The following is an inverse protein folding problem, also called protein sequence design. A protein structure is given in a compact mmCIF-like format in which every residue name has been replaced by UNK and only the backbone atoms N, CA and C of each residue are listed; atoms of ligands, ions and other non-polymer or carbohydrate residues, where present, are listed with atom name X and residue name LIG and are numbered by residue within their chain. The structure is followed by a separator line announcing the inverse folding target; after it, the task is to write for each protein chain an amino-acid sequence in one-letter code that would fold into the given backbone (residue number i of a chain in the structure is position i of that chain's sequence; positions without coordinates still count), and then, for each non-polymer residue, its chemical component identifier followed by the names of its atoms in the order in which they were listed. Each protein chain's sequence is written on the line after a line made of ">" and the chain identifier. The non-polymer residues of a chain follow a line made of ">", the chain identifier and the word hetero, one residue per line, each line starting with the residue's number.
data_IF_081818284223
#
_entry.id   IF_081818284223
#
_cell.length_a   1.000
_cell.length_b   1.000
_cell.length_c   1.000
_cell.angle_alpha   90.00
_cell.angle_beta   90.00
_cell.angle_gamma   90.00
#
_symmetry.space_group_name_H-M   'P 1'
#
loop_
_entity.id
_entity.type
_entity.pdbx_description
1 polymer ?
#
# COMPACT_ATOMS: atom_id res chain seq x y z
N UNK A 1 9.83 -1.74 10.15
CA UNK A 1 10.19 -2.30 9.27
C UNK A 1 9.77 -1.47 7.56
N UNK A 2 9.89 -1.11 6.29
CA UNK A 2 9.02 -0.38 5.69
C UNK A 2 8.65 -1.77 4.53
N UNK A 3 7.69 -1.56 3.65
CA UNK A 3 6.72 -2.91 3.29
C UNK A 3 7.70 -2.60 1.02
N UNK A 4 8.78 -3.90 1.25
CA UNK A 4 9.04 -3.94 0.16
C UNK A 4 8.20 -4.28 -1.41
N UNK A 5 8.62 -4.07 -2.53
CA UNK A 5 7.93 -4.42 -3.65
C UNK A 5 6.29 -3.30 -4.43
N UNK A 6 6.95 -2.28 -3.00
CA UNK A 6 5.59 -1.26 -3.25
C UNK A 6 5.86 -0.42 -4.67
N UNK A 7 4.98 -0.37 -5.52
CA UNK A 7 5.61 0.43 -6.92
C UNK A 7 4.89 1.99 -6.18
N UNK A 8 5.74 3.06 -6.42
CA UNK A 8 5.24 4.24 -6.30
C UNK A 8 5.51 5.23 -7.93
N UNK A 9 4.31 5.65 -8.12
CA UNK A 9 4.65 6.53 -9.41
C UNK A 9 4.88 7.87 -8.94
N UNK A 10 5.57 8.57 -10.32
CA UNK A 10 5.45 9.39 -9.80
C UNK A 10 4.98 10.42 -11.40
N UNK A 11 4.34 11.68 -11.30
CA UNK A 11 4.36 12.27 -12.25
C UNK A 11 4.24 13.62 -12.22
N UNK A 12 5.17 14.30 -12.96
CA UNK A 12 5.75 15.67 -12.77
C UNK A 12 5.46 16.56 -13.83
N UNK A 13 5.25 17.91 -13.53
CA UNK A 13 5.46 19.81 -14.72
C UNK A 13 6.27 20.24 -14.09
N UNK A 14 7.19 20.32 -15.18
CA UNK A 14 8.77 20.72 -14.98
C UNK A 14 8.68 22.21 -15.97
N UNK A 15 10.03 22.67 -15.86
CA UNK A 15 10.26 23.74 -16.56
C UNK A 15 9.12 25.41 -16.54
N UNK A 16 9.56 26.23 -17.59
CA UNK A 16 8.47 27.15 -17.02
C UNK A 16 8.03 27.72 -18.62
N UNK A 17 7.28 28.19 -19.03
CA UNK A 17 6.32 28.36 -20.35
C UNK A 17 7.06 27.46 -21.69
N UNK A 18 7.10 27.90 -22.54
CA UNK A 18 7.13 26.76 -23.51
C UNK A 18 8.34 25.66 -23.28
N UNK A 19 8.94 25.91 -22.61
CA UNK A 19 9.78 24.48 -21.98
C UNK A 19 8.85 23.06 -20.87
N UNK A 20 7.92 23.52 -20.60
CA UNK A 20 6.91 23.04 -19.69
C UNK A 20 6.81 21.54 -20.63
N UNK A 21 7.18 20.90 -19.40
CA UNK A 21 6.88 19.24 -19.83
C UNK A 21 6.32 19.01 -18.92
N UNK A 22 5.75 17.40 -18.96
CA UNK A 22 5.01 16.27 -17.88
C UNK A 22 6.39 15.10 -17.86
N UNK A 23 7.58 14.71 -16.96
CA UNK A 23 7.74 13.53 -16.93
C UNK A 23 7.25 12.39 -15.92
N UNK A 24 7.63 11.32 -16.18
CA UNK A 24 6.58 9.98 -15.85
C UNK A 24 7.78 8.95 -15.38
N UNK A 25 7.86 8.42 -14.02
CA UNK A 25 8.52 7.75 -13.86
C UNK A 25 8.58 6.63 -12.84
N UNK A 26 8.31 5.49 -12.41
CA UNK A 26 8.13 4.53 -11.65
C UNK A 26 9.45 3.92 -10.73
N UNK A 27 9.04 3.72 -9.66
CA UNK A 27 10.65 3.19 -8.41
C UNK A 27 9.50 1.99 -7.51
N UNK A 28 10.25 1.33 -7.49
CA UNK A 28 10.16 -0.34 -6.42
C UNK A 28 10.49 -0.09 -5.19
N UNK A 29 9.89 0.06 -3.90
CA UNK A 29 10.28 -0.65 -2.64
C UNK A 29 11.44 -1.35 -2.63
N UNK A 30 12.51 -1.16 -1.72
CA UNK A 30 13.86 -2.14 -2.14
C UNK A 30 13.17 -2.91 -0.54
N UNK A 31 14.09 -4.08 -0.03
CA UNK A 31 13.95 -4.67 1.16
C UNK A 31 13.36 -3.93 2.27
N UNK A 32 13.98 -2.82 2.61
CA UNK A 32 14.48 -1.71 3.91
C UNK A 32 12.49 -1.17 3.71
N UNK A 33 11.83 -1.05 2.26
CA UNK A 33 10.73 -0.55 2.35
C UNK A 33 10.95 1.06 1.43
N UNK A 34 12.75 1.65 1.28
CA UNK A 34 12.69 2.61 0.61
C UNK A 34 12.88 2.76 -1.30
N UNK A 35 12.33 3.79 -1.75
CA UNK A 35 12.54 4.43 -2.71
C UNK A 35 13.02 5.94 -3.09
N UNK A 36 13.18 5.95 -4.13
CA UNK A 36 14.01 7.20 -4.37
C UNK A 36 13.87 7.33 -6.03
N UNK A 37 13.69 8.73 -6.69
CA UNK A 37 14.07 9.74 -7.93
C UNK A 37 15.11 10.87 -7.91
N UNK A 38 15.94 10.50 -8.35
CA UNK A 38 16.89 11.60 -8.37
C UNK A 38 17.27 12.12 -9.90
N UNK A 39 17.65 13.54 -9.55
CA UNK A 39 17.79 14.30 -10.73
C UNK A 39 16.96 14.55 -11.13
N UNK A 40 15.72 14.59 -10.69
CA UNK A 40 14.44 15.55 -10.45
C UNK A 40 14.61 17.07 -10.86
N UNK A 41 14.38 17.73 -12.24
CA UNK A 41 14.34 19.39 -11.75
C UNK A 41 13.16 20.06 -10.98
N UNK A 42 13.62 21.34 -10.96
CA UNK A 42 12.89 21.97 -10.16
C UNK A 42 11.15 21.91 -10.71
N UNK A 43 10.09 21.77 -10.03
CA UNK A 43 8.85 21.81 -10.60
C UNK A 43 7.45 20.78 -9.68
N UNK A 44 6.77 20.70 -9.82
CA UNK A 44 5.65 20.07 -9.04
C UNK A 44 5.12 18.78 -9.53
N UNK A 45 5.15 18.07 -8.55
CA UNK A 45 5.28 16.69 -8.85
C UNK A 45 4.18 16.03 -7.62
N UNK A 46 3.78 14.91 -8.32
CA UNK A 46 2.21 13.68 -7.86
C UNK A 46 3.48 12.43 -7.80
N UNK A 47 3.35 12.77 -6.14
CA UNK A 47 3.69 10.79 -6.17
C UNK A 47 2.35 9.77 -6.00
N UNK A 48 2.04 8.74 -6.59
CA UNK A 48 1.19 7.89 -5.85
C UNK A 48 1.56 6.34 -5.91
N UNK A 49 0.94 5.94 -4.26
CA UNK A 49 1.52 4.46 -4.52
C UNK A 49 0.37 3.97 -5.01
N UNK A 50 0.96 2.37 -5.68
CA UNK A 50 -0.29 1.67 -6.26
C UNK A 50 -0.58 0.88 -5.38
N UNK A 51 -2.02 0.63 -5.05
CA UNK A 51 -2.51 -0.49 -4.14
C UNK A 51 -1.96 -1.42 -4.87
N UNK A 52 -2.11 -2.42 -3.71
CA UNK A 52 -1.47 -3.78 -3.76
C UNK A 52 -2.42 -4.93 -2.87
N UNK A 53 -2.59 -5.50 -3.56
CA UNK A 53 -3.63 -6.45 -3.06
C UNK A 53 -3.48 -7.43 -1.59
N UNK A 54 -4.03 -7.61 -0.65
CA UNK A 54 -3.91 -8.00 0.41
C UNK A 54 -3.68 -6.73 1.31
N UNK A 55 -2.89 -5.62 0.86
CA UNK A 55 -3.67 -4.37 1.95
C UNK A 55 -4.69 -3.20 1.60
N UNK A 56 -4.51 -2.08 2.40
CA UNK A 56 -5.40 -1.16 2.34
C UNK A 56 -4.53 0.29 3.08
N UNK A 57 -4.40 1.34 2.31
CA UNK A 57 -3.91 2.46 2.31
C UNK A 57 -4.52 3.27 3.69
N UNK A 58 -3.90 3.64 4.87
CA UNK A 58 -4.31 4.24 6.19
C UNK A 58 -4.38 5.96 5.90
N UNK A 59 -3.83 6.01 4.90
CA UNK A 59 -3.64 7.26 4.35
C UNK A 59 -3.82 7.88 3.30
N UNK A 60 -3.62 9.03 3.07
CA UNK A 60 -3.31 9.46 1.24
C UNK A 60 -2.76 8.37 0.71
N UNK A 61 -3.25 7.74 -0.68
CA UNK A 61 -2.11 7.00 -1.26
C UNK A 61 -0.90 8.08 -2.00
N UNK A 62 -1.54 9.32 -2.22
CA UNK A 62 -1.32 10.19 -3.28
C UNK A 62 -0.36 11.44 -2.12
N UNK A 63 0.34 12.43 -2.92
CA UNK A 63 1.39 13.32 -2.42
C UNK A 63 1.67 14.16 -3.47
N UNK A 64 1.33 15.60 -3.08
CA UNK A 64 1.35 16.43 -3.70
C UNK A 64 3.02 16.99 -3.14
N UNK A 65 4.07 17.38 -4.14
CA UNK A 65 5.61 17.90 -3.79
C UNK A 65 5.62 19.17 -4.62
N UNK A 66 6.13 19.98 -3.83
CA UNK A 66 6.84 21.03 -4.80
C UNK A 66 8.26 21.03 -4.81
N UNK A 67 9.81 21.15 -5.53
CA UNK A 67 10.80 20.54 -5.17
C UNK A 67 11.00 22.04 -5.64
N UNK A 68 11.95 22.96 -5.06
CA UNK A 68 12.84 24.01 -5.76
C UNK A 68 14.24 22.79 -6.50
N UNK A 69 15.26 23.97 -6.86
CA UNK A 69 16.53 23.61 -7.80
C UNK A 69 17.31 22.91 -6.46
N UNK A 70 17.69 21.97 -6.61
CA UNK A 70 18.96 21.00 -5.80
C UNK A 70 18.45 20.80 -4.14
N UNK A 71 16.75 20.79 -3.97
CA UNK A 71 16.42 20.81 -2.75
C UNK A 71 16.09 19.07 -3.15
N UNK A 72 16.07 18.56 -2.01
CA UNK A 72 15.60 16.92 -1.17
C UNK A 72 14.25 17.09 -0.70
N UNK A 73 13.23 16.33 -1.76
CA UNK A 73 12.15 16.01 -0.91
C UNK A 73 11.82 14.39 0.33
N UNK A 74 12.21 14.84 1.40
CA UNK A 74 12.57 13.40 2.11
C UNK A 74 11.27 13.12 3.17
N UNK A 75 11.34 12.52 3.45
CA UNK A 75 10.07 11.56 4.57
C UNK A 75 8.52 11.27 3.92
N UNK A 76 8.42 11.00 2.62
CA UNK A 76 7.10 11.05 1.68
C UNK A 76 6.82 9.71 1.42
N UNK A 77 6.38 9.57 2.94
CA UNK A 77 6.03 7.74 3.32
C UNK A 77 4.60 7.87 3.21
N UNK A 78 4.59 6.74 2.56
CA UNK A 78 3.16 6.15 2.48
C UNK A 78 2.61 4.60 3.52
N UNK A 79 1.52 4.76 4.05
CA UNK A 79 1.47 3.79 5.21
C UNK A 79 0.30 2.64 4.83
N UNK A 80 0.31 1.67 4.94
CA UNK A 80 -0.96 0.16 4.36
C UNK A 80 -1.07 -0.74 5.85
N UNK A 81 -2.05 -0.99 6.01
CA UNK A 81 -2.10 -2.30 6.55
C UNK A 81 -2.67 -3.49 5.74
N UNK A 82 -2.18 -4.80 6.28
CA UNK A 82 -2.99 -5.55 5.78
C UNK A 82 -4.07 -6.43 5.80
N UNK A 83 -5.02 -6.68 4.93
CA UNK A 83 -6.57 -6.13 4.90
C UNK A 83 -6.66 -7.48 6.13
N UNK A 84 -6.04 -8.82 6.29
CA UNK A 84 -6.09 -9.58 7.00
C UNK A 84 -6.10 -9.48 8.83
N UNK A 85 -5.56 -7.95 8.97
CA UNK A 85 -5.71 -7.52 10.13
C UNK A 85 -6.70 -6.47 10.56
N UNK A 86 -7.68 -6.12 9.49
CA UNK A 86 -9.28 -5.93 9.66
C UNK A 86 -10.30 -6.88 9.80
N UNK A 87 -9.98 -8.00 9.45
CA UNK A 87 -11.21 -8.95 9.50
C UNK A 87 -10.58 -9.56 10.60
N UNK A 88 -11.17 -9.58 11.96
CA UNK A 88 -10.46 -10.75 12.67
C UNK A 88 -11.06 -11.89 13.04
N UNK A 89 -10.17 -12.66 11.23
CA UNK A 89 -10.39 -14.10 11.67
C UNK A 89 -9.19 -14.72 12.10
N UNK A 90 -9.10 -14.75 13.56
CA UNK A 90 -9.28 -15.91 14.60
C UNK A 90 -8.61 -17.17 13.27
N UNK A 91 -7.74 -17.38 13.23
CA UNK A 91 -7.35 -18.73 12.44
C UNK A 91 -7.53 -19.75 13.15
N UNK A 92 -8.80 -20.43 12.97
CA UNK A 92 -9.61 -21.55 13.61
C UNK A 92 -8.76 -22.78 12.67
N UNK A 93 -7.88 -22.57 13.19
CA UNK A 93 -6.92 -24.21 13.14
C UNK A 93 -7.41 -24.99 13.70
N UNK A 94 -8.99 -25.82 13.73
CA UNK A 94 -9.08 -26.95 14.14
C UNK A 94 -9.91 -27.72 13.25
N UNK A 95 -9.06 -28.20 12.14
CA UNK A 95 -9.43 -29.29 11.55
C UNK A 95 -9.59 -30.99 12.53
N UNK A 96 -10.22 -30.66 13.49
CA UNK A 96 -10.16 -32.65 14.23
C UNK A 96 -11.41 -33.01 13.92
N UNK A 97 -11.15 -33.71 12.86
CA UNK A 97 -12.06 -35.55 13.00
C UNK A 97 -13.30 -35.37 12.87
N UNK A 98 -14.19 -35.88 12.11
CA UNK A 98 -15.30 -36.64 12.24
C UNK A 98 -15.42 -37.47 13.03
N UNK A 99 -15.82 -37.79 14.23
CA UNK A 99 -16.73 -38.83 14.72
C UNK A 99 -17.56 -38.67 15.08
N UNK A 100 -19.15 -39.32 14.37
CA UNK A 100 -20.13 -39.37 15.36
C UNK A 100 -20.36 -40.47 16.35
N UNK A 101 -21.09 -39.58 16.96
CA UNK A 101 -21.41 -40.78 17.85
C UNK A 101 -23.40 -39.89 18.42
N UNK A 102 -24.73 -40.80 17.57
CA UNK A 102 -25.49 -41.31 17.85
C UNK A 102 -26.30 -40.50 19.60
N UNK A 103 -27.67 -39.87 18.67
CA UNK A 103 -28.77 -39.78 18.82
C UNK A 103 -29.63 -40.16 20.14
N UNK A 104 -30.20 -38.92 21.24
CA UNK A 104 -31.27 -39.65 21.61
C UNK A 104 -32.36 -38.51 21.55
N UNK A 105 -33.52 -38.70 20.75
CA UNK A 105 -34.70 -37.88 20.52
C UNK A 105 -35.24 -38.25 21.81
N UNK A 106 -36.10 -37.38 22.47
CA UNK A 106 -36.73 -37.35 23.11
C UNK A 106 -38.20 -36.83 22.81
N UNK A 107 -38.69 -37.82 22.08
CA UNK A 107 -40.16 -37.32 22.33
C UNK A 107 -41.34 -37.29 22.93
N UNK A 108 -42.45 -36.63 22.98
CA UNK A 108 -43.65 -36.81 23.90
C UNK A 108 -44.07 -37.98 23.44
N UNK A 109 -45.02 -38.81 24.70
CA UNK A 109 -46.43 -38.91 24.78
C UNK A 109 -46.72 -39.82 26.26
N UNK A 110 -47.20 -40.11 27.01
CA UNK A 110 -48.57 -40.06 27.82
C UNK A 110 -49.08 -39.44 28.74
#
# INVERSE_FOLDING_TARGET
>A
MGLQGRTIRLIGIVGKGIETRVIRMDATTNADGFYMFNNLPAGRYILREELQRGFVPVGSPVKNIMLAQGENSMNNNFTNRPIRSLVGIEDHRDTEDHKDTKISRTSEKN
#
